data_IF_631659239585
#
_entry.id   IF_631659239585
#
_cell.length_a   1.000
_cell.length_b   1.000
_cell.length_c   1.000
_cell.angle_alpha   90.00
_cell.angle_beta   90.00
_cell.angle_gamma   90.00
#
_symmetry.space_group_name_H-M   'P 1'
#
loop_
_entity.id
_entity.type
_entity.pdbx_description
1 polymer ?
#
# COMPACT_ATOMS: atom_id res chain seq x y z
N UNK A 1 43.17 25.21 -14.30
CA UNK A 1 42.00 25.13 -12.83
C UNK A 1 40.59 24.66 -13.83
N UNK A 2 40.82 24.36 -15.34
CA UNK A 2 39.22 24.17 -15.65
C UNK A 2 39.28 22.17 -15.78
N UNK A 3 40.02 21.54 -15.18
CA UNK A 3 39.93 20.30 -15.70
C UNK A 3 39.42 19.46 -14.42
N UNK A 4 38.97 20.07 -13.16
CA UNK A 4 39.20 18.92 -11.94
C UNK A 4 37.67 19.23 -11.78
N UNK A 5 36.78 20.29 -12.38
CA UNK A 5 35.09 20.24 -12.33
C UNK A 5 34.37 19.42 -13.50
N UNK A 6 34.87 19.12 -14.64
CA UNK A 6 34.80 17.86 -15.48
C UNK A 6 34.57 16.35 -15.01
N UNK A 7 35.83 16.48 -14.29
CA UNK A 7 35.48 14.81 -13.27
C UNK A 7 34.57 14.47 -12.19
N UNK A 8 34.02 15.52 -11.79
CA UNK A 8 33.38 15.46 -10.42
C UNK A 8 31.67 15.15 -10.65
N UNK A 9 31.55 16.07 -11.84
CA UNK A 9 30.22 15.73 -12.46
C UNK A 9 29.91 14.41 -13.53
N UNK A 10 30.75 13.55 -13.56
CA UNK A 10 30.75 12.25 -14.57
C UNK A 10 30.61 11.58 -13.22
N UNK A 11 31.18 11.23 -12.21
CA UNK A 11 31.14 10.53 -11.26
C UNK A 11 29.78 10.45 -10.61
N UNK A 12 29.39 11.88 -11.02
CA UNK A 12 27.65 11.71 -10.44
C UNK A 12 26.79 11.09 -10.70
N UNK A 13 27.05 11.45 -12.02
CA UNK A 13 25.97 11.19 -13.26
C UNK A 13 26.05 9.60 -13.33
N UNK A 14 27.24 8.80 -13.40
CA UNK A 14 27.34 6.86 -13.58
C UNK A 14 26.92 6.90 -12.20
N UNK A 15 27.01 7.34 -10.98
CA UNK A 15 26.48 6.66 -10.00
C UNK A 15 25.01 6.63 -9.61
N UNK A 16 24.35 8.07 -10.16
CA UNK A 16 23.12 7.96 -10.12
C UNK A 16 22.26 6.80 -11.52
N UNK A 17 23.16 6.73 -12.02
CA UNK A 17 22.77 5.81 -13.47
C UNK A 17 22.86 4.25 -12.97
N UNK A 18 23.73 4.13 -12.11
CA UNK A 18 23.96 2.21 -11.26
C UNK A 18 22.73 2.70 -10.13
N UNK A 19 22.54 3.59 -9.42
CA UNK A 19 21.36 3.18 -8.78
C UNK A 19 19.97 3.34 -9.34
N UNK A 20 19.90 4.02 -10.42
CA UNK A 20 18.66 3.87 -11.80
C UNK A 20 18.62 2.32 -12.13
N UNK A 21 19.92 1.96 -12.66
CA UNK A 21 20.13 0.38 -12.86
C UNK A 21 19.72 -0.63 -12.26
N UNK A 22 19.84 -0.48 -10.78
CA UNK A 22 19.80 -1.19 -9.52
C UNK A 22 18.10 -1.63 -9.12
N UNK A 23 17.27 -0.38 -8.71
CA UNK A 23 15.88 -0.21 -8.84
C UNK A 23 15.38 -0.96 -9.92
N UNK A 24 16.07 -0.91 -11.61
CA UNK A 24 15.41 -1.54 -12.47
C UNK A 24 15.53 -2.75 -12.76
N UNK A 25 16.81 -3.38 -12.16
CA UNK A 25 17.76 -4.81 -12.17
C UNK A 25 16.88 -5.88 -11.36
N UNK A 26 16.16 -5.27 -10.14
CA UNK A 26 15.26 -6.38 -9.75
C UNK A 26 14.05 -6.62 -10.11
N UNK A 27 13.56 -6.20 -11.28
CA UNK A 27 12.38 -6.85 -12.12
C UNK A 27 12.19 -8.23 -12.88
N UNK A 28 11.69 -9.08 -11.64
CA UNK A 28 10.88 -9.92 -11.82
C UNK A 28 12.00 -11.10 -12.42
N UNK A 29 13.05 -12.22 -12.07
CA UNK A 29 13.04 -13.22 -12.49
C UNK A 29 11.90 -14.12 -12.27
N UNK A 30 11.04 -14.28 -12.98
CA UNK A 30 9.60 -15.22 -12.26
C UNK A 30 10.89 -16.55 -12.36
N UNK A 31 10.61 -17.49 -11.68
CA UNK A 31 10.92 -18.84 -12.09
C UNK A 31 10.56 -19.08 -13.41
N UNK A 32 11.86 -18.93 -14.24
CA UNK A 32 11.65 -20.04 -15.66
C UNK A 32 11.64 -21.41 -15.08
N UNK A 33 10.75 -22.00 -15.34
CA UNK A 33 10.35 -23.20 -15.48
C UNK A 33 11.43 -23.45 -16.43
N UNK A 34 12.34 -23.87 -16.34
CA UNK A 34 13.41 -23.93 -18.04
C UNK A 34 12.56 -25.72 -17.83
N UNK A 35 11.58 -26.27 -18.37
CA UNK A 35 11.08 -27.41 -19.36
C UNK A 35 10.51 -26.87 -20.34
N UNK A 36 11.22 -27.68 -21.22
CA UNK A 36 10.75 -28.36 -22.14
C UNK A 36 9.59 -28.68 -22.62
N UNK A 37 9.34 -27.96 -23.59
CA UNK A 37 8.54 -28.37 -24.80
C UNK A 37 7.68 -29.42 -24.31
N UNK A 38 7.01 -29.97 -23.10
CA UNK A 38 5.89 -30.61 -22.95
C UNK A 38 4.87 -30.39 -23.83
N UNK A 39 4.10 -31.52 -23.92
CA UNK A 39 2.59 -31.51 -24.78
C UNK A 39 1.45 -31.73 -23.99
N UNK A 40 0.65 -30.87 -24.43
CA UNK A 40 -0.34 -31.16 -23.62
C UNK A 40 -1.77 -31.02 -24.84
N UNK A 41 -2.67 -31.70 -24.20
CA UNK A 41 -3.76 -32.67 -25.52
C UNK A 41 -5.20 -31.17 -25.20
N UNK A 42 -5.63 -31.15 -25.75
CA UNK A 42 -6.59 -30.40 -25.61
C UNK A 42 -8.41 -30.43 -25.54
N UNK A 43 -9.30 -30.96 -24.81
CA UNK A 43 -9.85 -30.71 -24.62
C UNK A 43 -11.18 -29.77 -24.44
N UNK A 44 -12.62 -30.00 -24.66
CA UNK A 44 -14.00 -28.83 -24.39
C UNK A 44 -15.02 -29.37 -23.91
N UNK A 45 -15.60 -28.56 -22.90
CA UNK A 45 -16.72 -29.22 -22.17
C UNK A 45 -17.65 -27.67 -22.16
N UNK A 46 -19.01 -27.96 -22.57
CA UNK A 46 -19.67 -26.95 -22.48
C UNK A 46 -20.21 -26.13 -21.40
N UNK A 47 -20.26 -24.45 -21.44
CA UNK A 47 -20.49 -23.71 -20.14
C UNK A 47 -22.04 -23.93 -19.63
N UNK A 48 -22.33 -24.27 -18.99
CA UNK A 48 -23.44 -23.68 -18.57
C UNK A 48 -24.18 -22.96 -17.54
N UNK A 49 -25.37 -22.38 -17.60
CA UNK A 49 -25.88 -20.99 -16.60
C UNK A 49 -26.86 -22.06 -15.78
N UNK A 50 -27.12 -21.34 -14.69
CA UNK A 50 -27.38 -21.88 -13.09
C UNK A 50 -29.18 -22.36 -13.60
N UNK A 51 -29.65 -22.41 -15.03
CA UNK A 51 -30.46 -23.13 -15.20
C UNK A 51 -30.85 -24.51 -15.82
N UNK A 52 -29.45 -24.61 -16.18
CA UNK A 52 -28.73 -26.02 -16.76
C UNK A 52 -29.07 -25.71 -18.10
N UNK A 53 -29.31 -24.65 -18.70
CA UNK A 53 -29.11 -24.07 -19.88
C UNK A 53 -27.72 -23.77 -20.74
N UNK A 54 -27.12 -24.35 -21.86
CA UNK A 54 -25.61 -23.63 -22.42
C UNK A 54 -25.54 -22.63 -22.44
N UNK A 55 -24.63 -21.90 -21.96
CA UNK A 55 -24.42 -20.70 -22.71
C UNK A 55 -24.29 -19.99 -23.55
N UNK A 56 -24.61 -19.39 -24.35
CA UNK A 56 -24.32 -19.05 -26.11
C UNK A 56 -24.22 -17.74 -26.29
N UNK A 57 -23.30 -17.38 -27.73
CA UNK A 57 -23.19 -16.16 -27.80
C UNK A 57 -24.41 -15.33 -28.14
N UNK A 58 -24.92 -14.20 -27.69
CA UNK A 58 -26.05 -13.23 -27.75
C UNK A 58 -26.12 -12.23 -29.10
N UNK A 59 -24.89 -12.02 -29.80
CA UNK A 59 -24.52 -11.13 -30.72
C UNK A 59 -23.55 -11.87 -31.06
N UNK A 60 -23.10 -10.92 -32.21
CA UNK A 60 -21.80 -11.23 -33.16
C UNK A 60 -20.29 -10.57 -32.44
N UNK A 61 -19.39 -11.15 -32.06
CA UNK A 61 -18.30 -10.70 -30.84
C UNK A 61 -16.88 -11.03 -31.89
N UNK A 62 -16.29 -9.31 -32.41
CA UNK A 62 -14.94 -9.56 -33.43
C UNK A 62 -13.81 -9.33 -32.46
N UNK A 63 -12.79 -10.09 -32.59
CA UNK A 63 -11.27 -9.40 -32.38
C UNK A 63 -10.66 -9.37 -32.98
N UNK A 64 -9.44 -8.38 -33.82
CA UNK A 64 -9.03 -8.02 -34.27
C UNK A 64 -9.19 -8.77 -35.08
N UNK A 65 -10.11 -8.35 -36.18
CA UNK A 65 -10.58 -8.91 -37.52
C UNK A 65 -11.19 -10.14 -37.70
N UNK A 66 -11.28 -11.26 -36.67
CA UNK A 66 -11.77 -12.76 -36.18
C UNK A 66 -12.60 -12.63 -35.61
N UNK A 67 -14.09 -13.26 -35.60
CA UNK A 67 -15.23 -13.68 -35.41
C UNK A 67 -14.79 -14.64 -33.92
N UNK A 68 -15.29 -14.21 -32.72
CA UNK A 68 -15.06 -14.91 -31.11
C UNK A 68 -16.53 -15.64 -31.20
N UNK A 69 -17.86 -15.10 -31.55
CA UNK A 69 -18.79 -15.74 -31.73
C UNK A 69 -19.92 -15.34 -32.69
N UNK A 70 -20.99 -15.90 -32.76
CA UNK A 70 -22.04 -15.46 -33.57
C UNK A 70 -23.23 -16.04 -32.61
N UNK A 71 -24.67 -15.39 -32.61
CA UNK A 71 -25.82 -15.49 -32.16
C UNK A 71 -25.62 -16.66 -32.04
N UNK A 72 -26.48 -17.83 -30.84
CA UNK A 72 -26.57 -18.65 -30.83
C UNK A 72 -25.10 -19.80 -30.87
N UNK A 73 -24.28 -19.59 -30.89
CA UNK A 73 -22.77 -20.07 -30.93
C UNK A 73 -22.96 -20.60 -29.47
N UNK A 74 -22.84 -21.88 -28.83
CA UNK A 74 -22.17 -22.33 -27.55
C UNK A 74 -20.67 -22.02 -27.11
N UNK A 75 -20.50 -21.45 -25.70
CA UNK A 75 -19.47 -21.42 -25.03
C UNK A 75 -19.03 -22.42 -23.96
N UNK A 76 -17.57 -23.16 -24.72
CA UNK A 76 -16.81 -24.20 -24.44
C UNK A 76 -15.66 -24.16 -23.34
N UNK A 77 -15.89 -24.46 -22.09
CA UNK A 77 -14.28 -24.11 -21.57
C UNK A 77 -13.35 -25.41 -22.58
N UNK A 78 -12.18 -24.73 -21.79
CA UNK A 78 -11.09 -25.55 -22.13
C UNK A 78 -10.13 -26.30 -21.54
N UNK A 79 -9.80 -27.34 -21.69
CA UNK A 79 -8.85 -28.19 -21.01
C UNK A 79 -7.72 -28.42 -21.55
N UNK A 80 -6.32 -28.23 -20.86
CA UNK A 80 -5.07 -28.67 -21.27
C UNK A 80 -4.84 -29.52 -20.61
N UNK A 81 -4.78 -31.30 -20.75
CA UNK A 81 -4.74 -32.24 -19.91
C UNK A 81 -5.38 -32.41 -18.62
N UNK A 82 -6.62 -32.07 -18.97
CA UNK A 82 -7.60 -32.05 -17.62
C UNK A 82 -7.69 -30.87 -16.65
N UNK A 83 -6.43 -29.78 -17.22
CA UNK A 83 -6.39 -28.49 -16.22
C UNK A 83 -7.20 -27.79 -16.75
N UNK A 84 -7.93 -26.50 -16.46
CA UNK A 84 -8.98 -25.83 -16.60
C UNK A 84 -7.86 -24.40 -17.34
N UNK A 85 -8.29 -24.27 -18.79
CA UNK A 85 -7.33 -23.17 -19.62
C UNK A 85 -8.37 -22.48 -20.00
N UNK A 86 -7.28 -21.16 -20.35
CA UNK A 86 -7.79 -19.60 -20.50
C UNK A 86 -7.41 -19.29 -22.22
N UNK A 87 -8.06 -19.14 -23.21
CA UNK A 87 -7.80 -18.56 -24.17
C UNK A 87 -6.99 -17.15 -24.28
N UNK A 88 -5.77 -17.02 -24.83
CA UNK A 88 -5.61 -15.58 -25.07
C UNK A 88 -5.39 -15.26 -26.24
N UNK A 89 -5.75 -16.00 -27.63
CA UNK A 89 -6.26 -15.73 -28.91
C UNK A 89 -7.68 -15.53 -29.42
N UNK A 90 -8.42 -14.92 -29.22
CA UNK A 90 -9.39 -14.83 -29.69
C UNK A 90 -9.87 -14.61 -30.84
N UNK A 91 -10.97 -15.85 -31.28
CA UNK A 91 -11.04 -15.89 -32.65
C UNK A 91 -10.58 -16.38 -33.67
N UNK A 92 -9.54 -17.32 -33.01
CA UNK A 92 -8.25 -18.25 -33.73
C UNK A 92 -9.16 -19.85 -33.43
N UNK A 93 -8.38 -20.45 -34.20
CA UNK A 93 -9.23 -22.13 -34.42
C UNK A 93 -8.18 -22.56 -33.49
N UNK A 94 -9.07 -23.56 -32.29
CA UNK A 94 -8.42 -24.53 -31.17
C UNK A 94 -9.56 -25.81 -31.27
N UNK A 95 -9.39 -26.87 -31.49
CA UNK A 95 -9.78 -27.99 -31.57
C UNK A 95 -10.02 -29.31 -30.81
N UNK A 96 -10.99 -30.06 -29.99
CA UNK A 96 -10.74 -30.99 -28.81
C UNK A 96 -9.41 -31.73 -29.99
N UNK A 97 -7.99 -32.54 -29.07
CA UNK A 97 -7.77 -33.17 -29.65
C UNK A 97 -6.74 -32.96 -29.78
N UNK A 98 -6.75 -31.02 -30.50
CA UNK A 98 -5.14 -30.56 -30.58
C UNK A 98 -4.30 -30.48 -29.60
N UNK A 99 -2.75 -30.50 -30.03
CA UNK A 99 -1.61 -30.25 -29.32
C UNK A 99 -0.66 -29.11 -29.00
N UNK A 100 -0.88 -28.52 -28.01
CA UNK A 100 -0.50 -27.44 -27.89
C UNK A 100 1.28 -27.71 -26.93
N UNK A 101 2.02 -27.08 -27.26
CA UNK A 101 3.19 -26.28 -26.33
C UNK A 101 3.72 -26.21 -25.44
N UNK A 102 3.88 -26.55 -23.98
CA UNK A 102 4.58 -25.37 -23.28
C UNK A 102 5.58 -24.61 -23.48
N UNK A 103 5.11 -23.37 -23.23
CA UNK A 103 6.43 -21.83 -23.59
C UNK A 103 6.24 -21.71 -24.83
N UNK A 104 5.21 -22.38 -26.20
CA UNK A 104 5.00 -22.51 -27.37
C UNK A 104 4.16 -21.04 -28.03
N UNK A 105 3.92 -20.11 -26.38
CA UNK A 105 2.96 -19.31 -26.77
C UNK A 105 3.86 -18.43 -27.47
N UNK A 106 3.50 -17.85 -28.89
CA UNK A 106 3.97 -16.27 -28.88
C UNK A 106 3.20 -15.56 -28.75
N UNK A 107 2.01 -15.21 -28.55
CA UNK A 107 1.24 -14.21 -28.23
C UNK A 107 1.45 -14.38 -26.61
N UNK A 108 1.49 -14.98 -25.86
CA UNK A 108 2.14 -14.73 -24.68
C UNK A 108 3.47 -13.68 -24.20
N UNK A 109 4.30 -14.04 -24.70
CA UNK A 109 5.36 -13.84 -25.07
C UNK A 109 5.58 -12.02 -25.23
N UNK A 110 4.85 -11.69 -25.97
CA UNK A 110 4.80 -10.82 -27.42
C UNK A 110 3.58 -9.61 -26.13
N UNK A 111 2.84 -10.24 -25.47
CA UNK A 111 1.97 -8.96 -24.75
C UNK A 111 2.23 -7.96 -23.78
N UNK A 112 3.83 -8.20 -23.42
CA UNK A 112 4.37 -7.69 -22.22
C UNK A 112 3.95 -7.40 -21.14
N UNK A 113 4.71 -7.20 -20.44
CA UNK A 113 4.51 -7.74 -18.58
C UNK A 113 2.98 -6.36 -18.10
N UNK A 114 2.72 -5.53 -18.74
CA UNK A 114 1.72 -5.28 -18.15
C UNK A 114 0.18 -6.12 -18.10
N UNK A 115 0.57 -6.55 -19.34
CA UNK A 115 -0.77 -7.13 -19.98
C UNK A 115 -0.72 -8.55 -19.10
N UNK A 116 0.63 -9.02 -19.09
CA UNK A 116 0.61 -10.60 -18.42
C UNK A 116 0.08 -10.55 -16.63
N UNK A 117 -0.08 -9.44 -16.24
CA UNK A 117 0.22 -9.00 -15.06
C UNK A 117 -1.40 -8.86 -14.80
N UNK A 118 -1.84 -8.04 -15.42
CA UNK A 118 -3.36 -8.23 -15.43
C UNK A 118 -4.18 -9.42 -15.74
N UNK A 119 -3.70 -10.07 -16.65
CA UNK A 119 -4.15 -11.22 -17.14
C UNK A 119 -3.90 -12.03 -15.99
N UNK A 120 -3.17 -12.48 -15.01
CA UNK A 120 -2.91 -13.23 -13.49
C UNK A 120 -3.94 -12.49 -12.70
N UNK A 121 -4.16 -11.16 -12.76
CA UNK A 121 -4.91 -10.26 -11.54
C UNK A 121 -6.31 -10.95 -12.06
N UNK A 122 -6.26 -10.86 -13.05
CA UNK A 122 -8.06 -11.59 -13.80
C UNK A 122 -8.10 -12.91 -13.05
N UNK A 123 -7.38 -13.74 -13.36
CA UNK A 123 -7.46 -15.49 -12.65
C UNK A 123 -6.97 -15.72 -11.15
N UNK A 124 -6.91 -14.65 -10.57
CA UNK A 124 -6.55 -14.30 -9.51
C UNK A 124 -7.73 -13.64 -8.68
N UNK A 125 -8.47 -12.91 -9.05
CA UNK A 125 -9.58 -12.38 -8.43
C UNK A 125 -10.63 -13.26 -9.12
N UNK A 126 -10.37 -13.83 -10.09
CA UNK A 126 -11.62 -15.09 -10.97
C UNK A 126 -11.22 -16.33 -10.60
N UNK A 127 -11.70 -17.31 -11.33
CA UNK A 127 -11.12 -18.55 -11.65
C UNK A 127 -10.00 -18.55 -12.18
N UNK A 128 -9.09 -19.39 -11.78
CA UNK A 128 -9.36 -20.50 -10.29
C UNK A 128 -8.61 -19.54 -8.76
N UNK A 129 -8.34 -18.86 -8.94
CA UNK A 129 -8.23 -17.83 -7.71
C UNK A 129 -9.24 -17.69 -6.97
N UNK A 130 -9.77 -16.54 -6.60
CA UNK A 130 -10.76 -15.95 -5.52
C UNK A 130 -12.12 -17.08 -5.72
N UNK A 131 -12.40 -17.91 -7.06
CA UNK A 131 -13.67 -18.57 -7.39
C UNK A 131 -14.46 -19.23 -6.43
N UNK A 132 -13.84 -19.86 -5.25
CA UNK A 132 -14.77 -19.85 -4.09
C UNK A 132 -15.48 -18.69 -3.33
N UNK A 133 -15.08 -17.55 -3.08
CA UNK A 133 -15.58 -16.93 -2.89
C UNK A 133 -16.49 -16.14 -3.67
N UNK A 134 -16.71 -16.22 -5.23
CA UNK A 134 -17.57 -15.47 -6.10
C UNK A 134 -18.87 -16.29 -5.88
N UNK A 135 -19.98 -15.43 -6.06
CA UNK A 135 -21.22 -16.00 -6.45
C UNK A 135 -21.53 -16.63 -7.95
N UNK A 136 -22.15 -17.60 -8.14
CA UNK A 136 -22.61 -18.12 -8.83
C UNK A 136 -22.43 -19.64 -9.66
N UNK A 137 -22.23 -20.65 -10.70
CA UNK A 137 -21.76 -21.72 -10.80
C UNK A 137 -20.70 -21.65 -11.36
N UNK A 138 -19.91 -22.90 -11.45
CA UNK A 138 -18.06 -22.72 -11.62
C UNK A 138 -18.30 -22.68 -13.34
N UNK A 139 -19.01 -23.00 -14.39
CA UNK A 139 -19.07 -22.33 -15.58
C UNK A 139 -19.07 -20.82 -15.38
N UNK A 140 -20.07 -20.48 -15.08
CA UNK A 140 -20.44 -19.02 -15.25
C UNK A 140 -19.00 -18.14 -14.42
N UNK A 141 -18.65 -18.54 -13.67
CA UNK A 141 -17.25 -18.05 -13.01
C UNK A 141 -16.09 -18.04 -14.23
N UNK A 142 -16.27 -19.18 -14.74
CA UNK A 142 -14.88 -19.64 -15.86
C UNK A 142 -15.46 -18.27 -17.13
N UNK A 143 -16.55 -18.19 -17.18
CA UNK A 143 -16.79 -17.46 -18.63
C UNK A 143 -16.52 -16.08 -18.37
N UNK A 144 -16.75 -15.55 -16.60
CA UNK A 144 -16.61 -14.31 -16.86
C UNK A 144 -15.58 -14.16 -16.46
N UNK A 145 -14.30 -14.96 -15.93
CA UNK A 145 -12.89 -14.69 -15.78
C UNK A 145 -12.42 -14.88 -17.35
N UNK A 146 -12.82 -15.48 -18.42
CA UNK A 146 -12.76 -15.70 -19.74
C UNK A 146 -12.71 -14.55 -20.58
N UNK A 147 -13.77 -13.77 -20.33
CA UNK A 147 -14.43 -12.30 -21.09
C UNK A 147 -13.32 -11.44 -20.83
N UNK A 148 -13.05 -11.29 -19.04
CA UNK A 148 -11.90 -9.83 -18.82
C UNK A 148 -10.06 -10.86 -19.31
N UNK A 149 -10.17 -11.54 -19.14
CA UNK A 149 -8.91 -12.32 -20.05
C UNK A 149 -8.62 -11.62 -21.79
N UNK A 150 -10.05 -12.26 -21.81
CA UNK A 150 -9.91 -11.46 -23.35
C UNK A 150 -9.67 -9.91 -23.53
N UNK A 151 -10.66 -9.68 -23.04
CA UNK A 151 -10.71 -7.70 -22.59
C UNK A 151 -9.18 -7.50 -22.57
N UNK A 152 -7.93 -7.75 -21.93
CA UNK A 152 -6.93 -7.22 -21.48
C UNK A 152 -5.82 -7.77 -22.92
N UNK A 153 -6.31 -9.03 -23.43
CA UNK A 153 -5.38 -9.22 -24.77
C UNK A 153 -5.84 -8.06 -25.60
N UNK A 154 -6.62 -8.23 -26.05
CA UNK A 154 -7.47 -7.38 -27.00
C UNK A 154 -7.17 -6.00 -26.69
N UNK A 155 -6.80 -5.13 -25.87
CA UNK A 155 -6.96 -4.09 -25.22
C UNK A 155 -8.37 -3.45 -25.02
N UNK A 156 -9.05 -3.87 -24.61
CA UNK A 156 -10.67 -3.66 -24.47
C UNK A 156 -10.70 -3.39 -22.90
N UNK A 157 -9.56 -3.60 -22.52
CA UNK A 157 -9.03 -3.04 -20.53
C UNK A 157 -7.75 -2.80 -20.79
N UNK A 158 -8.19 -1.52 -20.09
CA UNK A 158 -6.79 -0.91 -19.28
C UNK A 158 -6.20 -1.95 -18.71
N UNK A 159 -4.68 -1.82 -18.79
CA UNK A 159 -3.80 -2.08 -17.48
C UNK A 159 -3.42 -0.87 -16.81
N UNK A 160 -3.65 -0.09 -16.72
CA UNK A 160 -2.98 1.47 -15.86
C UNK A 160 -4.92 1.78 -15.90
N UNK A 161 -4.78 2.84 -15.06
CA UNK A 161 -6.14 3.76 -14.59
C UNK A 161 -7.57 2.43 -14.13
N UNK A 162 -6.97 1.80 -12.82
CA UNK A 162 -7.82 1.13 -12.17
C UNK A 162 -8.59 0.16 -13.34
N UNK A 163 -7.57 -0.80 -14.46
CA UNK A 163 -8.01 -1.77 -14.94
C UNK A 163 -9.68 -1.50 -15.44
N UNK A 164 -9.97 -0.32 -15.91
CA UNK A 164 -11.50 0.22 -16.49
C UNK A 164 -11.56 -0.59 -17.80
N UNK A 165 -12.53 -1.30 -18.31
CA UNK A 165 -13.34 -2.02 -19.38
C UNK A 165 -13.62 -0.74 -20.21
N UNK A 166 -12.87 -0.47 -21.49
CA UNK A 166 -13.44 0.74 -22.03
C UNK A 166 -14.11 0.39 -23.59
N UNK A 167 -14.23 -0.97 -23.81
CA UNK A 167 -14.99 -1.47 -24.77
C UNK A 167 -15.52 -2.78 -24.31
N UNK A 168 -17.46 -2.91 -23.75
CA UNK A 168 -18.05 -3.85 -23.60
C UNK A 168 -18.59 -5.14 -24.47
N UNK A 169 -17.64 -5.26 -25.34
CA UNK A 169 -18.30 -6.12 -26.60
C UNK A 169 -18.22 -7.43 -26.32
N UNK A 170 -17.17 -8.20 -25.26
CA UNK A 170 -17.04 -9.32 -25.40
C UNK A 170 -18.07 -9.67 -24.08
N UNK A 171 -18.35 -8.72 -22.78
CA UNK A 171 -19.33 -8.94 -21.88
C UNK A 171 -20.92 -8.90 -22.57
N UNK A 172 -21.07 -8.17 -23.58
CA UNK A 172 -22.36 -7.78 -24.47
C UNK A 172 -22.71 -8.99 -25.28
N UNK A 173 -21.35 -9.62 -25.62
CA UNK A 173 -21.53 -10.71 -26.46
C UNK A 173 -22.31 -11.70 -25.80
N UNK A 174 -21.99 -12.19 -24.85
CA UNK A 174 -22.85 -13.13 -23.75
C UNK A 174 -23.77 -12.47 -23.03
N UNK A 175 -24.02 -11.30 -22.64
CA UNK A 175 -24.95 -11.06 -21.70
C UNK A 175 -25.98 -9.96 -22.44
N UNK A 176 -26.08 -9.81 -24.03
CA UNK A 176 -27.06 -8.85 -24.22
C UNK A 176 -28.45 -9.18 -23.90
N UNK A 177 -29.32 -7.98 -24.14
CA UNK A 177 -30.91 -8.12 -23.46
C UNK A 177 -30.96 -9.19 -22.49
N UNK A 178 -30.43 -9.01 -21.31
CA UNK A 178 -30.15 -9.47 -20.01
C UNK A 178 -30.06 -10.88 -20.03
N UNK A 179 -29.45 -11.76 -21.14
CA UNK A 179 -28.82 -12.83 -21.11
C UNK A 179 -27.87 -12.73 -20.15
N UNK A 180 -28.06 -14.80 -19.80
CA UNK A 180 -26.78 -14.69 -18.66
C UNK A 180 -26.59 -14.15 -17.17
N UNK A 181 -27.51 -13.80 -16.28
CA UNK A 181 -26.93 -12.80 -15.37
C UNK A 181 -26.52 -13.03 -14.14
N UNK A 182 -26.28 -14.31 -14.11
CA UNK A 182 -25.46 -15.12 -13.68
C UNK A 182 -23.83 -14.69 -14.02
N UNK A 183 -23.30 -14.58 -15.10
CA UNK A 183 -22.29 -14.35 -15.46
C UNK A 183 -21.70 -12.96 -15.54
N UNK A 184 -22.98 -12.09 -15.54
CA UNK A 184 -23.10 -10.40 -15.69
C UNK A 184 -22.05 -10.43 -14.13
N UNK A 185 -23.31 -10.93 -12.99
CA UNK A 185 -23.01 -10.53 -12.04
C UNK A 185 -21.41 -10.69 -11.31
N UNK A 186 -20.97 -12.24 -11.84
CA UNK A 186 -19.54 -12.74 -11.39
C UNK A 186 -18.62 -11.71 -12.39
N UNK A 187 -18.43 -11.31 -13.68
CA UNK A 187 -18.07 -10.43 -14.26
C UNK A 187 -17.93 -8.85 -13.67
N UNK A 188 -18.65 -8.55 -12.89
CA UNK A 188 -18.80 -7.49 -12.40
C UNK A 188 -18.13 -7.71 -11.13
N UNK A 189 -18.07 -8.34 -10.24
CA UNK A 189 -17.39 -8.85 -9.22
C UNK A 189 -16.18 -8.47 -9.23
N UNK A 190 -15.54 -9.41 -10.15
CA UNK A 190 -14.22 -9.21 -10.50
C UNK A 190 -13.54 -8.25 -11.31
N UNK A 191 -14.50 -7.67 -12.16
CA UNK A 191 -14.45 -5.85 -12.27
C UNK A 191 -13.93 -5.08 -11.67
N UNK A 192 -14.73 -5.27 -9.85
CA UNK A 192 -14.65 -4.02 -9.01
C UNK A 192 -13.37 -4.99 -8.08
N UNK A 193 -13.51 -6.10 -8.28
CA UNK A 193 -11.50 -6.52 -7.47
C UNK A 193 -10.49 -5.77 -8.45
N UNK A 194 -10.99 -5.96 -9.47
CA UNK A 194 -9.46 -5.44 -10.34
C UNK A 194 -9.63 -3.83 -10.78
N UNK A 195 -10.88 -3.19 -10.30
CA UNK A 195 -10.83 -1.27 -10.53
C UNK A 195 -9.90 -1.20 -8.83
N UNK A 196 -10.56 -2.29 -7.75
CA UNK A 196 -9.94 -1.76 -5.99
C UNK A 196 -7.88 -2.42 -5.79
N UNK A 197 -7.90 -3.13 -7.08
CA UNK A 197 -6.73 -3.45 -7.28
C UNK A 197 -5.43 -2.61 -6.75
N UNK A 198 -5.43 -1.38 -7.55
CA UNK A 198 -4.70 0.24 -7.41
C UNK A 198 -5.09 1.10 -6.09
N UNK A 199 -5.97 0.64 -5.99
CA UNK A 199 -6.88 1.51 -5.03
C UNK A 199 -5.67 1.53 -3.17
N UNK A 200 -5.44 2.14 -2.40
CA UNK A 200 -5.01 2.25 -1.19
C UNK A 200 -6.25 3.49 -0.61
N UNK A 201 -5.76 3.10 0.69
CA UNK A 201 -6.70 3.84 1.83
C UNK A 201 -6.26 5.57 1.15
N UNK A 202 -7.67 6.13 1.67
CA UNK A 202 -7.66 7.54 1.15
C UNK A 202 -6.95 8.73 2.33
N UNK A 203 -5.74 8.20 3.12
CA UNK A 203 -4.90 8.82 3.81
C UNK A 203 -3.47 8.41 3.57
N UNK A 204 -3.62 7.39 2.44
CA UNK A 204 -2.17 6.80 2.27
C UNK A 204 -1.53 7.11 0.90
N UNK A 205 -0.67 6.64 0.58
CA UNK A 205 -0.17 6.57 -1.32
C UNK A 205 0.34 5.33 -1.25
N UNK A 206 0.23 5.02 -2.84
CA UNK A 206 0.65 4.08 -3.50
C UNK A 206 2.03 4.08 -3.86
N UNK A 207 2.63 5.42 -3.26
CA UNK A 207 4.22 5.64 -3.75
C UNK A 207 4.93 6.32 -2.34
N UNK A 208 5.82 5.93 -1.64
CA UNK A 208 6.33 5.96 -0.46
C UNK A 208 6.91 7.32 -0.55
N UNK A 209 7.56 7.82 -1.43
CA UNK A 209 8.36 9.77 -1.15
C UNK A 209 6.90 10.83 -1.54
N UNK A 210 5.35 10.51 -1.81
CA UNK A 210 4.40 11.03 -1.70
C UNK A 210 3.87 10.77 -0.55
N UNK A 211 4.13 10.25 0.43
CA UNK A 211 3.12 10.17 1.40
C UNK A 211 3.51 11.53 2.69
N UNK A 212 2.64 12.00 2.70
CA UNK A 212 3.04 13.13 3.54
C UNK A 212 2.92 13.19 4.90
N UNK A 213 3.45 13.62 6.19
CA UNK A 213 3.52 13.03 7.66
C UNK A 213 2.34 13.75 8.50
N UNK A 214 1.27 13.40 8.88
CA UNK A 214 0.30 13.62 9.86
C UNK A 214 0.38 13.54 10.77
N UNK A 215 0.48 14.85 11.98
CA UNK A 215 0.74 15.26 13.27
C UNK A 215 -0.18 14.18 14.16
N UNK A 216 0.44 13.61 15.03
CA UNK A 216 -0.18 12.90 16.22
C UNK A 216 -0.08 14.00 17.47
N UNK A 217 -1.50 13.88 17.86
CA UNK A 217 -2.05 15.43 19.17
C UNK A 217 -1.83 14.24 20.18
N UNK A 218 -1.32 14.75 21.26
CA UNK A 218 -1.10 14.86 22.75
C UNK A 218 -1.61 14.84 23.44
N UNK A 219 -2.66 14.14 24.22
CA UNK A 219 -3.68 14.04 25.62
C UNK A 219 -3.71 13.00 26.25
N UNK A 220 -3.93 13.37 27.53
CA UNK A 220 -4.16 11.95 28.71
C UNK A 220 -2.80 11.19 28.58
N UNK A 221 -1.86 11.53 28.57
CA UNK A 221 -0.66 10.72 29.03
C UNK A 221 -0.34 10.03 27.24
N UNK A 222 -0.44 10.62 26.30
CA UNK A 222 -0.14 9.74 25.35
C UNK A 222 -0.87 10.31 23.74
N UNK A 223 0.15 10.13 22.57
CA UNK A 223 -0.11 11.07 21.41
C UNK A 223 -1.33 9.74 20.68
N UNK A 224 -2.46 10.27 20.44
CA UNK A 224 -3.23 9.73 19.19
C UNK A 224 -3.29 10.68 18.02
N UNK A 225 -3.82 9.75 16.82
CA UNK A 225 -4.18 10.33 15.44
C UNK A 225 -4.89 8.75 15.04
N UNK A 226 -6.68 9.71 14.23
CA UNK A 226 -7.49 8.54 13.67
C UNK A 226 -7.88 9.50 12.34
N UNK A 227 -7.46 8.11 11.77
CA UNK A 227 -7.45 8.47 9.87
C UNK A 227 -8.49 7.91 9.50
N UNK A 228 -9.22 8.42 8.43
CA UNK A 228 -10.64 7.92 8.03
C UNK A 228 -10.26 7.57 6.86
N UNK A 229 -10.71 6.01 6.02
CA UNK A 229 -10.46 5.74 5.07
C UNK A 229 -12.13 6.15 4.22
N UNK A 230 -12.15 7.15 3.40
CA UNK A 230 -13.23 7.38 3.12
C UNK A 230 -13.34 6.49 1.43
N UNK A 231 -12.09 5.51 0.85
CA UNK A 231 -12.54 4.37 -0.29
C UNK A 231 -12.77 3.18 0.55
N UNK A 232 -13.07 3.01 1.16
CA UNK A 232 -13.73 1.61 2.69
C UNK A 232 -13.17 0.58 1.93
N UNK A 233 -11.68 0.62 2.13
CA UNK A 233 -10.57 -0.51 1.58
C UNK A 233 -9.39 -0.64 2.19
N UNK A 234 -9.84 -0.29 4.25
CA UNK A 234 -8.69 -0.33 5.04
C UNK A 234 -8.88 -1.69 5.21
N UNK A 235 -9.85 -2.15 5.10
CA UNK A 235 -9.73 -3.77 5.25
C UNK A 235 -8.72 -5.06 4.51
N UNK A 236 -8.51 -4.46 3.42
CA UNK A 236 -7.65 -4.97 2.78
C UNK A 236 -5.79 -4.82 2.86
N UNK A 237 -5.82 -4.10 4.21
CA UNK A 237 -4.36 -3.49 3.99
C UNK A 237 -4.17 -4.29 5.88
N UNK A 238 -3.14 -4.28 6.21
CA UNK A 238 -2.74 -4.92 7.35
C UNK A 238 -1.37 -4.17 8.36
N UNK A 239 -1.85 -2.87 8.85
CA UNK A 239 -0.69 -1.90 9.41
C UNK A 239 -0.22 -2.63 10.76
N UNK A 240 0.76 -2.83 11.30
CA UNK A 240 1.65 -3.29 12.23
C UNK A 240 2.23 -1.93 13.25
N UNK A 241 2.26 -2.34 14.33
CA UNK A 241 3.13 -1.55 15.21
C UNK A 241 3.93 -1.22 14.49
N UNK A 242 4.71 -0.19 14.44
CA UNK A 242 6.13 0.84 13.98
C UNK A 242 6.68 2.03 14.27
N UNK A 243 8.11 1.60 14.94
CA UNK A 243 8.70 2.81 15.48
C UNK A 243 8.13 3.21 16.75
N UNK A 244 7.80 2.37 17.70
CA UNK A 244 6.73 2.98 18.85
C UNK A 244 5.72 3.59 18.43
N UNK A 245 4.71 3.64 17.82
CA UNK A 245 3.55 3.78 17.26
C UNK A 245 2.53 2.27 17.05
N UNK A 246 2.09 2.02 17.97
CA UNK A 246 0.43 1.08 18.19
C UNK A 246 -0.28 1.50 16.58
N UNK A 247 -1.22 0.57 15.67
CA UNK A 247 -1.94 0.83 14.98
C UNK A 247 -2.99 -0.12 15.16
N UNK A 248 -4.24 0.27 15.10
CA UNK A 248 -5.23 -0.48 15.26
C UNK A 248 -6.48 -0.16 14.32
N UNK A 249 -7.32 -1.04 13.20
CA UNK A 249 -8.21 -1.01 12.76
C UNK A 249 -9.37 -1.38 13.10
N UNK A 250 -10.37 -0.04 12.78
CA UNK A 250 -11.86 -0.54 13.50
C UNK A 250 -12.78 0.01 12.28
N UNK A 251 -13.51 -1.08 11.36
CA UNK A 251 -13.65 -0.37 10.12
C UNK A 251 -13.44 0.53 9.29
N UNK A 252 -13.50 1.72 8.76
CA UNK A 252 -13.02 2.75 7.99
C UNK A 252 -11.66 3.36 8.82
N UNK A 253 -11.94 3.52 10.16
CA UNK A 253 -10.76 3.93 10.78
C UNK A 253 -9.71 3.50 11.07
N UNK A 254 -8.37 3.86 11.42
CA UNK A 254 -7.63 3.46 11.97
C UNK A 254 -6.95 4.67 12.97
N UNK A 255 -6.41 3.87 13.88
CA UNK A 255 -6.43 4.23 14.85
C UNK A 255 -4.42 4.20 15.20
N UNK A 256 -3.87 5.13 15.71
CA UNK A 256 -2.67 5.57 15.97
C UNK A 256 -2.16 6.04 17.43
N UNK A 257 -1.82 4.95 18.19
CA UNK A 257 -0.86 5.62 19.55
C UNK A 257 0.07 5.28 19.68
N UNK A 258 0.56 6.04 20.85
CA UNK A 258 2.11 6.37 21.04
C UNK A 258 2.16 6.67 22.88
N UNK A 259 2.79 6.23 23.82
CA UNK A 259 3.18 7.02 25.04
C UNK A 259 4.60 7.68 25.07
N UNK A 260 5.62 7.59 23.52
CA UNK A 260 6.65 8.47 23.24
C UNK A 260 6.43 9.39 22.19
N UNK A 261 7.57 10.29 22.72
CA UNK A 261 7.88 11.20 21.03
C UNK A 261 8.51 10.15 20.32
N UNK A 262 8.23 10.28 18.71
CA UNK A 262 8.90 9.77 18.34
C UNK A 262 9.89 11.26 17.31
N UNK A 263 11.20 11.11 17.10
CA UNK A 263 12.47 12.18 16.72
C UNK A 263 12.03 12.84 15.27
N UNK A 264 11.29 11.56 14.83
CA UNK A 264 11.94 11.80 13.19
C UNK A 264 10.36 11.48 12.59
N UNK A 265 9.69 11.49 11.19
CA UNK A 265 8.51 11.24 11.10
C UNK A 265 8.78 8.90 10.79
N UNK A 266 7.68 8.23 11.53
CA UNK A 266 7.48 6.74 11.35
C UNK A 266 6.79 6.83 10.28
N UNK A 267 7.04 6.07 9.47
CA UNK A 267 6.52 4.91 8.01
C UNK A 267 5.84 4.23 7.86
N UNK A 268 4.56 3.90 7.85
CA UNK A 268 3.93 2.79 8.09
C UNK A 268 3.83 2.93 6.31
N UNK A 269 3.97 0.87 6.26
CA UNK A 269 3.93 0.78 4.95
C UNK A 269 3.12 -0.77 5.73
N UNK A 270 2.20 -0.88 4.57
CA UNK A 270 1.21 -2.30 3.92
C UNK A 270 1.43 -2.75 2.89
N UNK A 271 1.65 -4.06 1.92
CA UNK A 271 1.05 -4.72 0.99
C UNK A 271 -0.44 -4.79 1.38
N UNK A 272 -1.15 -4.62 0.12
CA UNK A 272 -2.43 -5.18 -0.12
C UNK A 272 -2.68 -6.68 -0.07
N UNK A 273 -3.43 -7.26 0.78
CA UNK A 273 -3.70 -8.76 0.81
C UNK A 273 -4.74 -9.47 0.10
N UNK A 274 -4.24 -10.32 -0.41
CA UNK A 274 -4.25 -10.85 -1.83
C UNK A 274 -5.10 -11.87 -2.09
N UNK A 275 -5.89 -12.86 -2.55
CA UNK A 275 -5.92 -14.42 -2.70
C UNK A 275 -4.61 -14.84 -2.84
N UNK A 276 -4.63 -16.09 -1.95
CA UNK A 276 -3.73 -16.99 -1.82
C UNK A 276 -3.61 -18.51 -2.46
N UNK A 277 -3.37 -18.49 -3.54
CA UNK A 277 -3.39 -19.79 -4.40
C UNK A 277 -2.67 -20.59 -4.49
N UNK A 278 -1.92 -20.89 -3.02
CA UNK A 278 -0.54 -21.84 -2.40
C UNK A 278 0.51 -21.63 -4.10
N UNK A 279 0.96 -22.59 -4.19
CA UNK A 279 2.49 -22.95 -4.95
C UNK A 279 1.59 -23.11 -6.50
N UNK A 280 1.35 -22.43 -6.78
CA UNK A 280 0.67 -22.16 -8.61
C UNK A 280 1.89 -21.88 -9.52
N UNK A 281 1.68 -22.50 -10.68
CA UNK A 281 2.44 -21.15 -11.36
C UNK A 281 1.56 -21.26 -12.57
N UNK A 282 0.97 -19.88 -13.21
CA UNK A 282 0.96 -19.90 -14.59
C UNK A 282 1.43 -20.31 -15.75
N UNK A 283 1.12 -21.28 -16.58
CA UNK A 283 1.70 -21.68 -17.54
C UNK A 283 1.03 -21.65 -19.29
N UNK A 284 1.45 -21.15 -20.07
CA UNK A 284 1.40 -20.75 -21.45
C UNK A 284 1.57 -22.17 -22.19
N UNK A 285 0.37 -22.15 -22.87
CA UNK A 285 0.53 -22.99 -23.64
C UNK A 285 0.32 -22.47 -25.75
N UNK A 286 0.95 -23.00 -26.44
CA UNK A 286 0.60 -22.38 -27.98
C UNK A 286 1.75 -23.69 -29.03
N UNK A 287 0.90 -22.91 -30.66
CA UNK A 287 1.22 -23.51 -31.33
C UNK A 287 1.30 -22.26 -32.79
N UNK A 288 2.40 -22.36 -33.65
CA UNK A 288 1.87 -21.56 -34.41
C UNK A 288 0.74 -21.42 -35.18
N UNK A 289 -0.03 -22.48 -35.57
CA UNK A 289 -0.88 -22.69 -36.22
C UNK A 289 -2.49 -22.78 -35.04
N UNK A 290 -2.48 -22.73 -34.38
CA UNK A 290 -3.67 -22.95 -33.26
C UNK A 290 -3.71 -21.67 -32.13
N UNK A 291 -4.72 -21.43 -31.55
CA UNK A 291 -4.81 -20.96 -30.42
C UNK A 291 -4.36 -21.13 -29.33
N UNK A 292 -3.33 -19.84 -29.09
CA UNK A 292 -2.67 -19.96 -27.87
C UNK A 292 -3.69 -20.01 -26.31
N UNK A 293 -3.10 -20.40 -25.17
CA UNK A 293 -4.19 -21.06 -23.91
C UNK A 293 -3.13 -21.03 -22.78
N UNK A 294 -3.71 -20.57 -21.93
CA UNK A 294 -2.57 -20.27 -20.82
C UNK A 294 -3.68 -21.27 -19.61
N UNK A 295 -2.86 -21.88 -18.47
CA UNK A 295 -3.76 -22.52 -17.16
C UNK A 295 -2.81 -22.41 -16.16
N UNK A 296 -3.02 -22.28 -15.15
CA UNK A 296 -2.98 -22.11 -13.78
C UNK A 296 -3.43 -20.52 -13.37
N UNK A 297 -2.46 -20.36 -12.32
CA UNK A 297 -2.73 -18.78 -11.66
C UNK A 297 -1.47 -18.07 -10.81
N UNK A 298 -0.86 -17.18 -10.32
CA UNK A 298 0.22 -17.21 -9.79
C UNK A 298 -0.29 -16.59 -8.86
N UNK A 299 0.50 -16.20 -7.04
CA UNK A 299 0.49 -15.06 -6.20
C UNK A 299 1.16 -13.67 -7.03
N UNK A 300 0.52 -13.12 -6.16
CA UNK A 300 1.22 -11.25 -6.95
C UNK A 300 2.97 -11.03 -5.94
N UNK A 301 3.20 -11.35 -6.44
CA UNK A 301 4.96 -10.98 -5.98
C UNK A 301 5.35 -9.83 -5.10
N UNK A 302 4.50 -8.68 -5.99
CA UNK A 302 4.12 -7.55 -5.24
C UNK A 302 3.33 -6.54 -5.51
N UNK A 303 2.19 -7.04 -4.76
CA UNK A 303 0.85 -6.27 -4.40
C UNK A 303 1.17 -4.64 -4.50
N UNK A 304 0.28 -3.75 -4.71
CA UNK A 304 0.14 -2.75 -4.29
C UNK A 304 0.14 -2.47 -2.96
N UNK A 305 1.44 -1.93 -2.52
CA UNK A 305 1.48 -0.88 -1.39
C UNK A 305 1.04 0.55 -0.80
N UNK A 306 0.29 0.55 0.81
CA UNK A 306 -0.04 2.13 0.95
C UNK A 306 1.25 2.12 2.22
N UNK A 307 1.24 3.64 2.08
CA UNK A 307 2.25 4.68 2.57
C UNK A 307 1.98 5.78 3.69
N UNK A 308 1.53 5.90 4.21
CA UNK A 308 1.64 7.05 5.27
C UNK A 308 2.80 7.30 6.28
N UNK A 309 2.62 8.46 7.15
CA UNK A 309 3.95 8.99 7.81
C UNK A 309 3.50 9.81 8.68
N UNK A 310 3.96 9.04 9.95
CA UNK A 310 3.00 10.24 11.07
C UNK A 310 4.60 10.82 11.94
N UNK A 311 4.00 11.58 12.87
CA UNK A 311 5.43 12.50 13.59
C UNK A 311 4.12 13.23 14.60
N UNK A 312 5.09 12.69 15.82
CA UNK A 312 5.02 13.41 17.16
C UNK A 312 5.22 15.24 17.13
N UNK A 313 5.13 16.20 17.78
CA UNK A 313 5.22 17.18 18.07
C UNK A 313 5.69 17.66 19.30
N UNK A 314 6.90 17.60 19.74
CA UNK A 314 7.53 18.12 21.10
C UNK A 314 7.86 19.79 21.76
N UNK A 315 7.86 20.10 22.57
CA UNK A 315 7.96 21.39 22.60
C UNK A 315 9.42 21.60 23.60
N UNK A 316 9.75 22.61 23.65
CA UNK A 316 11.33 23.17 24.61
C UNK A 316 11.08 23.64 25.56
N UNK A 317 11.94 23.71 26.89
CA UNK A 317 11.35 24.46 28.14
C UNK A 317 12.90 25.13 28.28
N UNK A 318 13.23 26.65 28.12
CA UNK A 318 14.11 27.21 28.61
C UNK A 318 14.22 28.15 29.92
N UNK A 319 14.64 27.53 30.66
CA UNK A 319 14.99 28.58 32.18
C UNK A 319 16.38 29.95 32.23
N UNK A 320 15.72 30.83 32.04
CA UNK A 320 16.76 32.04 32.53
C UNK A 320 16.97 32.46 33.67
N UNK A 321 18.11 32.19 35.18
CA UNK A 321 18.07 32.75 35.59
C UNK A 321 18.69 33.98 36.21
N UNK A 322 18.09 34.71 37.04
CA UNK A 322 19.21 35.84 36.94
C UNK A 322 19.09 36.08 38.59
N UNK A 323 20.26 36.90 39.21
CA UNK A 323 20.21 37.09 40.70
C UNK A 323 21.34 38.50 40.92
N UNK A 324 20.86 39.44 42.06
CA UNK A 324 21.50 40.71 42.60
C UNK A 324 22.69 39.89 42.80
N UNK A 325 23.40 39.30 43.23
CA UNK A 325 24.56 39.08 43.91
C UNK A 325 25.66 38.30 42.64
N UNK A 326 25.04 38.22 41.26
CA UNK A 326 25.49 37.30 39.84
C UNK A 326 25.61 35.96 40.14
N UNK A 327 25.28 35.61 41.23
CA UNK A 327 25.05 33.86 41.36
C UNK A 327 23.96 33.60 41.31
N UNK A 328 24.06 32.79 39.46
CA UNK A 328 23.23 32.25 38.88
C UNK A 328 23.37 30.71 38.28
N UNK A 329 24.92 30.13 38.81
CA UNK A 329 25.37 29.00 38.25
C UNK A 329 24.98 27.69 38.87
N UNK A 330 24.77 26.40 38.94
CA UNK A 330 24.55 25.35 39.67
C UNK A 330 23.16 25.61 40.53
N UNK A 331 22.49 26.25 40.61
CA UNK A 331 20.84 25.87 40.70
C UNK A 331 20.15 25.21 40.14
N UNK A 332 19.53 24.32 41.48
CA UNK A 332 19.04 23.27 41.31
C UNK A 332 17.20 23.55 40.96
N UNK A 333 16.71 23.14 40.18
CA UNK A 333 15.16 23.51 39.90
C UNK A 333 14.72 21.72 39.44
N UNK A 334 13.30 21.46 39.95
CA UNK A 334 12.72 20.42 39.96
C UNK A 334 11.74 21.25 38.37
N UNK A 335 11.50 20.30 37.67
CA UNK A 335 10.70 20.27 36.43
C UNK A 335 9.63 19.49 36.43
N UNK A 336 8.21 19.66 37.21
CA UNK A 336 7.28 18.46 36.95
C UNK A 336 6.22 18.59 35.58
N UNK A 337 5.61 17.98 34.50
CA UNK A 337 4.99 17.97 34.49
C UNK A 337 4.18 16.47 34.37
N UNK A 338 3.01 16.47 33.10
CA UNK A 338 2.27 15.14 33.08
C UNK A 338 3.07 14.02 32.54
N UNK A 339 2.97 13.05 33.98
CA UNK A 339 4.31 12.10 33.71
C UNK A 339 5.44 12.10 33.83
N UNK A 340 6.12 13.68 34.20
CA UNK A 340 7.12 13.90 34.03
C UNK A 340 7.75 14.71 35.00
N UNK A 341 8.85 14.13 35.86
CA UNK A 341 9.58 14.84 36.80
C UNK A 341 11.61 14.77 36.85
N UNK A 342 12.20 16.07 36.60
CA UNK A 342 13.37 16.10 36.65
C UNK A 342 13.88 17.13 37.38
N UNK A 343 15.05 16.67 37.65
CA UNK A 343 15.69 18.15 38.36
C UNK A 343 17.36 18.61 37.91
N UNK A 344 16.80 19.39 37.17
CA UNK A 344 17.89 19.94 36.41
C UNK A 344 18.97 21.18 36.83
N UNK A 345 19.97 21.51 36.56
CA UNK A 345 20.79 22.72 37.20
C UNK A 345 21.02 23.80 36.58
N UNK A 346 21.15 25.08 36.12
CA UNK A 346 21.48 25.84 35.65
C UNK A 346 23.65 26.17 35.41
N UNK A 347 23.63 26.22 34.34
CA UNK A 347 25.04 26.20 33.48
C UNK A 347 25.67 27.51 34.19
N UNK A 348 26.87 28.00 33.83
CA UNK A 348 27.40 29.46 34.19
C UNK A 348 26.63 30.75 33.66
N UNK A 349 26.15 30.43 32.40
CA UNK A 349 24.94 31.76 32.64
C UNK A 349 23.66 31.70 33.15
N UNK A 350 23.49 31.16 34.48
CA UNK A 350 22.04 30.65 34.56
C UNK A 350 20.98 29.98 34.06
N UNK A 351 21.32 29.43 32.76
CA UNK A 351 20.84 28.62 31.81
C UNK A 351 20.13 27.37 32.13
N UNK A 352 19.56 26.82 31.69
CA UNK A 352 19.14 25.54 31.37
C UNK A 352 17.97 25.60 30.06
N UNK A 353 18.28 24.32 29.63
CA UNK A 353 17.08 23.65 28.50
C UNK A 353 16.70 22.56 28.49
N UNK A 354 15.55 22.14 28.25
CA UNK A 354 14.95 20.35 28.33
C UNK A 354 14.40 20.53 26.80
N UNK A 355 14.56 20.10 26.35
CA UNK A 355 14.00 19.33 24.99
C UNK A 355 13.39 18.24 24.44
N UNK A 356 12.23 17.79 23.53
CA UNK A 356 11.57 16.95 23.40
C UNK A 356 10.47 16.90 24.23
N UNK A 357 10.08 17.68 25.00
CA UNK A 357 9.04 17.73 26.23
C UNK A 357 7.87 17.37 25.67
N UNK A 358 6.92 16.78 25.83
CA UNK A 358 5.29 16.61 25.57
C UNK A 358 4.56 17.84 25.75
N UNK A 359 3.58 18.46 24.95
CA UNK A 359 3.39 19.29 24.60
C UNK A 359 2.48 19.29 26.36
N UNK A 360 2.25 20.16 26.89
CA UNK A 360 1.67 20.07 28.06
C UNK A 360 1.83 21.65 29.48
N UNK A 361 1.77 21.47 30.25
CA UNK A 361 1.40 22.39 31.77
C UNK A 361 2.98 21.52 32.49
N UNK A 362 3.57 22.62 32.67
CA UNK A 362 5.06 21.98 33.25
C UNK A 362 5.50 23.45 34.47
N UNK A 363 5.18 22.77 35.90
CA UNK A 363 5.65 23.48 37.26
C UNK A 363 7.19 23.33 37.24
N UNK A 364 7.76 24.59 37.00
CA UNK A 364 9.17 24.98 37.15
C UNK A 364 9.41 25.37 39.05
N UNK A 365 9.48 24.21 39.83
CA UNK A 365 10.32 25.48 41.31
C UNK A 365 11.63 25.11 41.37
N UNK A 366 12.02 25.83 42.15
CA UNK A 366 13.23 25.96 42.35
C UNK A 366 13.72 25.10 43.93
N UNK A 367 14.59 25.13 44.00
CA UNK A 367 15.26 24.29 45.16
C UNK A 367 16.35 25.04 45.91
N UNK A 368 15.55 26.11 46.83
CA UNK A 368 16.27 26.98 47.65
C UNK A 368 17.31 26.65 48.55
N UNK A 369 19.06 27.62 48.29
CA UNK A 369 19.49 27.78 49.94
C UNK A 369 18.50 28.60 50.90
N UNK A 370 18.84 28.20 52.15
CA UNK A 370 18.75 29.24 53.05
C UNK A 370 19.09 30.42 53.06
N UNK A 371 19.87 30.97 52.25
CA UNK A 371 20.45 32.28 52.02
C UNK A 371 19.68 33.02 51.22
N UNK A 372 18.58 32.72 50.29
CA UNK A 372 17.96 33.18 49.20
C UNK A 372 15.81 33.32 49.73
N UNK A 373 15.46 34.28 49.74
CA UNK A 373 14.10 34.19 49.78
C UNK A 373 13.25 32.82 48.77
N UNK A 374 12.58 31.83 49.03
CA UNK A 374 11.80 30.89 48.36
C UNK A 374 11.14 31.79 47.44
N UNK A 375 11.27 31.37 46.30
CA UNK A 375 10.44 31.67 44.99
C UNK A 375 9.57 30.78 44.94
N UNK A 376 7.96 31.49 44.63
CA UNK A 376 6.86 30.74 44.42
C UNK A 376 7.11 29.85 43.16
N UNK A 377 6.71 28.35 42.93
CA UNK A 377 7.01 27.60 41.79
C UNK A 377 6.17 28.52 40.50
N UNK A 378 6.41 28.43 39.36
CA UNK A 378 5.78 29.04 38.06
C UNK A 378 5.32 27.72 37.08
N UNK A 379 4.39 27.80 36.61
CA UNK A 379 3.98 26.89 35.35
C UNK A 379 3.71 27.53 34.21
N UNK A 380 4.61 26.59 33.54
CA UNK A 380 4.40 27.47 31.78
C UNK A 380 4.07 26.03 30.85
N UNK A 381 3.19 26.34 30.01
CA UNK A 381 2.58 25.69 28.95
C UNK A 381 3.82 25.71 28.15
N UNK A 382 4.36 24.19 27.57
CA UNK A 382 4.80 23.94 26.76
C UNK A 382 4.09 23.29 25.70
N UNK A 383 4.11 24.02 24.24
CA UNK A 383 3.60 23.65 23.13
C UNK A 383 4.20 23.10 22.05
N UNK A 384 3.91 22.69 21.02
CA UNK A 384 4.14 21.83 19.82
C UNK A 384 5.26 23.00 19.01
N UNK A 385 6.47 22.26 18.85
CA UNK A 385 7.35 23.01 18.03
C UNK A 385 7.92 24.81 18.48
N UNK A 386 7.72 24.59 19.70
CA UNK A 386 8.13 26.19 20.31
C UNK A 386 8.89 26.05 21.74
N UNK A 387 9.53 26.81 21.98
CA UNK A 387 10.49 26.46 23.11
C UNK A 387 9.37 27.79 24.66
N UNK A 388 8.95 26.97 25.36
CA UNK A 388 8.48 28.21 26.30
C UNK A 388 9.59 28.68 27.12
N UNK A 389 9.92 29.58 27.88
CA UNK A 389 10.98 30.51 28.68
C UNK A 389 10.85 30.90 29.97
N UNK A 390 10.72 30.40 30.80
CA UNK A 390 10.87 30.79 32.17
C UNK A 390 11.82 31.93 32.85
N UNK A 391 12.02 33.07 32.79
CA UNK A 391 12.39 33.69 33.66
C UNK A 391 12.38 33.57 35.26
N UNK A 392 13.47 33.87 35.99
CA UNK A 392 13.42 33.87 37.58
C UNK A 392 14.51 34.72 37.91
N UNK A 393 14.29 35.55 38.92
CA UNK A 393 15.33 36.75 39.63
C UNK A 393 15.12 35.78 41.25
N UNK A 394 16.26 36.11 41.59
CA UNK A 394 16.74 35.93 43.23
C UNK A 394 16.71 37.77 43.74
N UNK A 395 16.16 37.52 44.54
CA UNK A 395 16.23 38.66 45.58
C UNK A 395 17.02 38.11 46.94
N UNK A 396 17.77 38.86 47.20
CA UNK A 396 18.44 38.40 48.41
C UNK A 396 17.84 39.13 49.58
N UNK A 397 17.78 37.81 50.92
CA UNK A 397 17.04 38.48 52.13
C UNK A 397 18.05 39.76 52.72
N UNK A 398 17.83 40.37 53.18
CA UNK A 398 18.08 42.10 53.79
C UNK A 398 17.30 41.71 55.11
N UNK A 399 18.23 41.13 55.89
CA UNK A 399 18.08 40.98 57.94
C UNK A 399 18.31 42.68 57.97
N UNK A 400 17.36 43.16 57.74
CA UNK A 400 17.77 43.96 59.16
C UNK A 400 17.69 43.88 60.31
N UNK A 401 19.12 43.48 60.57
CA UNK A 401 19.62 44.17 62.25
C UNK A 401 19.35 45.20 62.10
N UNK A 402 18.15 45.38 63.57
CA UNK A 402 18.04 46.50 64.46
C UNK A 402 18.70 46.57 65.65
N UNK A 403 19.77 46.36 65.36
CA UNK A 403 20.21 47.28 66.69
C UNK A 403 20.27 48.00 67.13
N UNK A 404 19.57 47.85 68.19
CA UNK A 404 19.55 49.36 69.17
C UNK A 404 20.23 48.61 70.62
#
# INVERSE_FOLDING_TARGET
MKNILAKRNFTRITALLLVVAVIFGTMFSLPVSAASGDKVTITFDYCYGSTGNIIKFQQTTVSDGYTVGTPGEELCKIFADGKEAYCIEPGHTLYSGNTLTEDGSTVWKNLGSAKQKAINLALLYGKPGSGKSLSGTEDQKWVATQLIVWEFVSGCRSTSEGYKCTNTKFIDGICAGGANPGVKSVYNAISKSLANYSTVPSFASAIASKAEPYEMKYSDGKYTLTLTDSNSILSDFSFKTTGGVSATVSGNKLTLTSTSTVNDTVTFNSAKSMPDVGKTVLVPYGDASLQDVITGVENDADPIRAYFKVKTSSGNLKLIKTSEDGNVANIEFTVKGDGYSKTVKTNSKGEFELTDLFPGSYTVTEITDSKYETQKSQTVKVESGKTATVGRTFERFISYNADR
#
